data_IF_482041947591
#
_entry.id   IF_482041947591
#
_cell.length_a   1.000
_cell.length_b   1.000
_cell.length_c   1.000
_cell.angle_alpha   90.00
_cell.angle_beta   90.00
_cell.angle_gamma   90.00
#
_symmetry.space_group_name_H-M   'P 1'
#
loop_
_entity.id
_entity.type
_entity.pdbx_description
1 polymer ?
#
# COMPACT_ATOMS: atom_id res chain seq x y z
N UNK A 1 16.80 17.07 -0.81
CA UNK A 1 17.38 15.52 -0.88
C UNK A 1 16.25 14.72 -1.77
N UNK A 2 16.84 14.12 -2.89
CA UNK A 2 15.40 12.73 -3.28
C UNK A 2 14.55 13.02 -2.69
N UNK A 3 13.33 12.81 -2.59
CA UNK A 3 11.72 12.41 -1.83
C UNK A 3 11.61 10.59 -2.61
N UNK A 4 11.56 9.72 -1.32
CA UNK A 4 11.58 8.92 -1.54
C UNK A 4 9.62 8.62 -1.63
N UNK A 5 8.87 8.30 -2.61
CA UNK A 5 7.71 7.87 -2.14
C UNK A 5 7.12 5.86 -2.23
N UNK A 6 6.70 5.53 -1.77
CA UNK A 6 6.00 4.25 -1.69
C UNK A 6 4.61 4.48 -2.07
N UNK A 7 4.25 3.95 -3.89
CA UNK A 7 2.75 3.68 -3.82
C UNK A 7 2.22 2.11 -3.94
N UNK A 8 0.75 2.62 -3.74
CA UNK A 8 0.18 1.57 -2.98
C UNK A 8 -0.64 1.34 -3.92
N UNK A 9 -1.45 -0.19 -4.69
CA UNK A 9 -2.31 -0.34 -5.11
C UNK A 9 -2.98 -1.31 -4.27
N UNK A 10 -4.25 -1.24 -3.17
CA UNK A 10 -4.68 -2.22 -2.50
C UNK A 10 -4.88 -2.99 -3.37
N UNK A 11 -5.37 -4.58 -2.59
CA UNK A 11 -5.89 -5.75 -2.86
C UNK A 11 -5.59 -6.62 -1.57
N UNK A 12 -6.85 -7.18 -1.03
CA UNK A 12 -6.73 -8.24 -0.31
C UNK A 12 -6.15 -9.41 -1.02
N UNK A 13 -6.27 -10.01 -2.18
CA UNK A 13 -5.65 -10.97 -2.84
C UNK A 13 -4.13 -10.79 -3.26
N UNK A 14 -3.89 -9.25 -3.95
CA UNK A 14 -3.16 -8.94 -4.51
C UNK A 14 -2.90 -7.68 -4.37
N UNK A 15 -1.64 -7.10 -3.77
CA UNK A 15 -1.19 -5.88 -3.51
C UNK A 15 -0.37 -5.14 -4.08
N UNK A 16 -0.25 -3.97 -5.24
CA UNK A 16 0.75 -3.83 -6.01
C UNK A 16 1.10 -2.73 -4.81
N UNK A 17 2.94 -2.54 -5.50
CA UNK A 17 3.54 -1.42 -4.57
C UNK A 17 4.75 -1.44 -5.62
N UNK A 18 4.94 0.18 -5.43
CA UNK A 18 6.06 0.79 -6.28
C UNK A 18 6.48 1.92 -4.91
N UNK A 19 7.76 1.87 -5.37
CA UNK A 19 8.75 2.73 -4.76
C UNK A 19 9.44 3.85 -6.13
N UNK A 20 9.66 4.65 -5.72
CA UNK A 20 9.98 6.04 -6.93
C UNK A 20 10.62 7.04 -6.03
N UNK A 21 11.70 7.27 -6.67
CA UNK A 21 12.72 9.01 -6.43
C UNK A 21 12.17 9.61 -7.09
N UNK A 22 11.91 11.09 -6.35
CA UNK A 22 11.21 12.33 -7.12
C UNK A 22 12.91 13.53 -6.68
N UNK A 23 13.59 14.05 -7.86
CA UNK A 23 14.43 15.23 -7.53
C UNK A 23 14.71 16.07 -9.08
N UNK A 24 14.32 17.15 -8.61
CA UNK A 24 14.36 18.50 -9.57
C UNK A 24 12.97 17.89 -10.49
N UNK A 25 12.21 17.66 -10.62
CA UNK A 25 11.31 17.13 -11.67
C UNK A 25 11.42 15.48 -12.26
N UNK A 26 12.64 14.88 -12.12
CA UNK A 26 13.06 13.78 -12.52
C UNK A 26 12.54 12.25 -11.75
N UNK A 27 11.72 10.95 -12.30
CA UNK A 27 11.30 10.07 -11.30
C UNK A 27 12.54 9.15 -12.06
N UNK A 28 12.75 8.08 -10.74
CA UNK A 28 13.78 7.32 -10.64
C UNK A 28 12.69 6.18 -10.19
N UNK A 29 12.81 5.09 -10.98
CA UNK A 29 12.20 3.67 -10.48
C UNK A 29 13.50 2.99 -9.33
N UNK A 30 12.64 2.61 -8.14
CA UNK A 30 13.54 1.78 -7.24
C UNK A 30 13.65 0.90 -6.99
N UNK A 31 12.10 0.18 -7.24
CA UNK A 31 11.55 -1.02 -6.39
C UNK A 31 9.97 -1.25 -6.96
N UNK A 32 9.31 -1.89 -6.90
CA UNK A 32 7.62 -2.81 -7.58
C UNK A 32 7.66 -3.97 -7.33
N UNK A 33 6.52 -4.42 -6.68
CA UNK A 33 6.25 -5.81 -7.03
C UNK A 33 4.62 -5.60 -6.46
N UNK A 34 4.66 -7.09 -6.20
CA UNK A 34 2.78 -7.49 -5.52
C UNK A 34 3.49 -8.23 -4.39
N UNK A 35 2.52 -8.07 -3.22
CA UNK A 35 2.48 -8.94 -1.70
C UNK A 35 1.08 -9.53 -2.52
N UNK A 36 1.01 -10.84 -2.60
CA UNK A 36 0.15 -11.48 -2.64
C UNK A 36 -0.52 -12.66 -1.01
N UNK A 37 -1.57 -12.65 -1.03
CA UNK A 37 -2.02 -13.75 -0.19
C UNK A 37 -3.55 -14.34 -0.48
N UNK A 38 -3.17 -15.61 -0.41
CA UNK A 38 -4.45 -16.59 -1.01
C UNK A 38 -5.37 -16.92 -0.54
N UNK A 39 -6.38 -17.48 -0.03
CA UNK A 39 -7.70 -17.78 0.57
C UNK A 39 -7.20 -19.08 1.38
N UNK A 40 -6.59 -19.80 1.40
CA UNK A 40 -6.05 -20.50 2.62
C UNK A 40 -5.17 -19.92 3.36
N UNK A 41 -4.65 -18.71 3.22
CA UNK A 41 -3.41 -18.22 3.78
C UNK A 41 -4.25 -18.25 5.35
N UNK A 42 -5.33 -17.62 5.29
CA UNK A 42 -6.29 -17.78 6.80
C UNK A 42 -6.99 -16.63 6.46
N UNK A 43 -7.81 -16.58 8.16
CA UNK A 43 -8.74 -15.36 7.63
C UNK A 43 -8.57 -14.07 7.47
N UNK A 44 -9.47 -13.13 6.88
CA UNK A 44 -9.23 -12.45 6.75
C UNK A 44 -8.36 -10.85 7.36
N UNK A 45 -8.25 -11.42 8.85
CA UNK A 45 -7.32 -10.46 9.60
C UNK A 45 -5.69 -11.23 9.45
N UNK A 46 -5.48 -12.20 9.58
CA UNK A 46 -4.24 -12.76 9.30
C UNK A 46 -4.15 -12.70 8.01
N UNK A 47 -4.97 -12.30 6.97
CA UNK A 47 -4.37 -12.02 5.30
C UNK A 47 -4.06 -10.57 5.59
N UNK A 48 -4.82 -9.50 6.30
CA UNK A 48 -4.29 -7.89 6.43
C UNK A 48 -3.11 -8.47 6.99
N UNK A 49 -3.11 -8.86 8.25
CA UNK A 49 -1.83 -8.80 8.92
C UNK A 49 -0.29 -8.96 8.44
N UNK A 50 -0.31 -9.96 7.35
CA UNK A 50 0.44 -10.37 6.22
C UNK A 50 1.02 -9.46 5.74
N UNK A 51 0.03 -8.94 4.73
CA UNK A 51 -0.02 -7.35 3.91
C UNK A 51 0.71 -5.98 4.85
N UNK A 52 0.38 -5.60 6.08
CA UNK A 52 0.79 -4.95 6.86
C UNK A 52 2.31 -5.32 7.67
N UNK A 53 2.62 -6.58 7.57
CA UNK A 53 4.42 -6.74 7.70
C UNK A 53 5.65 -6.76 6.39
N UNK A 54 4.51 -6.85 5.31
CA UNK A 54 5.24 -6.69 3.97
C UNK A 54 5.28 -5.35 3.84
N UNK A 55 4.36 -4.41 3.67
CA UNK A 55 4.55 -3.03 3.72
C UNK A 55 5.54 -2.32 5.02
N UNK A 56 5.15 -3.59 5.98
CA UNK A 56 6.41 -2.56 7.25
C UNK A 56 7.84 -2.97 7.03
N UNK A 57 7.57 -3.85 6.00
CA UNK A 57 9.10 -4.27 5.43
C UNK A 57 9.38 -3.38 4.50
N UNK A 58 8.79 -2.92 3.53
CA UNK A 58 9.02 -2.09 2.73
C UNK A 58 9.41 -0.67 3.56
N UNK A 59 9.04 -0.11 4.20
CA UNK A 59 9.01 0.83 5.09
C UNK A 59 10.12 1.71 5.95
N UNK A 60 10.94 -0.32 6.28
CA UNK A 60 11.86 -0.30 7.32
C UNK A 60 13.10 -0.22 6.37
N UNK A 61 12.81 -1.03 4.74
CA UNK A 61 14.20 -1.17 4.08
C UNK A 61 14.27 0.15 3.63
N UNK A 62 13.08 0.66 2.64
CA UNK A 62 13.15 2.10 2.14
C UNK A 62 13.07 3.36 2.77
N UNK A 63 12.52 3.82 3.76
CA UNK A 63 12.83 4.72 4.72
C UNK A 63 12.29 5.72 3.52
N UNK A 64 10.82 5.30 3.10
CA UNK A 64 10.05 6.49 2.37
C UNK A 64 9.93 7.64 2.89
N UNK A 65 9.60 8.88 2.54
CA UNK A 65 9.13 10.11 2.95
C UNK A 65 7.26 9.98 3.04
N UNK A 66 6.61 9.56 2.50
CA UNK A 66 5.36 9.58 2.54
C UNK A 66 4.69 7.93 2.17
N UNK A 67 3.48 7.42 2.17
CA UNK A 67 3.08 6.50 1.40
C UNK A 67 1.64 7.24 0.80
N UNK A 68 1.48 6.71 -0.65
CA UNK A 68 0.68 7.31 -1.55
C UNK A 68 -0.02 5.93 -1.65
N UNK A 69 -1.69 5.92 -1.33
CA UNK A 69 -2.66 4.48 -1.65
C UNK A 69 -3.66 5.08 -2.47
N UNK A 70 -3.75 3.92 -3.43
CA UNK A 70 -4.95 4.23 -4.27
C UNK A 70 -6.45 4.26 -3.63
N UNK A 71 -7.40 4.78 -3.90
CA UNK A 71 -8.62 4.97 -3.19
C UNK A 71 -9.19 4.24 -3.77
N UNK A 72 -10.95 3.86 -3.11
CA UNK A 72 -11.70 3.12 -3.61
C UNK A 72 -12.60 3.83 -4.58
N UNK A 73 -12.75 3.93 -5.91
CA UNK A 73 -13.37 4.80 -6.52
C UNK A 73 -14.78 3.86 -6.74
N UNK A 74 -14.31 2.94 -7.92
CA UNK A 74 -15.91 2.20 -8.06
C UNK A 74 -15.76 0.92 -7.89
N UNK A 75 -16.32 -0.02 -7.14
CA UNK A 75 -16.89 -1.11 -6.95
C UNK A 75 -18.01 -1.96 -7.31
N UNK A 76 -17.96 -3.14 -8.34
CA UNK A 76 -18.73 -3.74 -9.23
C UNK A 76 -19.50 -4.59 -8.31
N UNK A 77 -18.44 -5.14 -7.09
CA UNK A 77 -19.00 -5.93 -6.04
C UNK A 77 -18.71 -5.49 -4.87
N UNK A 78 -19.82 -5.16 -4.10
CA UNK A 78 -19.91 -4.12 -2.55
C UNK A 78 -19.09 -5.03 -1.52
N UNK A 79 -19.02 -6.79 -1.30
CA UNK A 79 -18.40 -6.94 -0.63
C UNK A 79 -16.81 -7.51 -0.97
N UNK A 80 -16.35 -7.26 -1.89
CA UNK A 80 -15.25 -7.14 -2.47
C UNK A 80 -14.75 -5.80 -1.85
N UNK A 81 -15.55 -4.65 -2.16
CA UNK A 81 -14.97 -3.28 -1.93
C UNK A 81 -15.23 -3.15 -0.29
N UNK A 82 -15.84 -3.65 0.45
CA UNK A 82 -15.47 -3.45 1.91
C UNK A 82 -14.21 -4.44 1.92
N UNK A 83 -13.75 -5.55 1.84
CA UNK A 83 -12.74 -6.57 1.79
C UNK A 83 -11.53 -5.37 1.40
N UNK A 84 -11.42 -4.67 0.83
CA UNK A 84 -9.97 -4.06 0.00
C UNK A 84 -10.34 -2.28 1.00
N UNK A 85 -11.67 -2.14 1.57
CA UNK A 85 -11.67 -0.89 2.32
C UNK A 85 -10.64 -1.34 4.00
N UNK A 86 -11.04 -2.14 4.36
CA UNK A 86 -10.55 -3.01 5.53
C UNK A 86 -8.77 -2.69 5.37
N UNK A 87 -8.48 -3.16 4.12
CA UNK A 87 -6.73 -3.24 3.92
C UNK A 87 -6.68 -1.71 3.82
N UNK A 88 -7.03 -0.71 3.02
CA UNK A 88 -6.92 0.44 2.95
C UNK A 88 -6.61 1.43 4.55
N UNK A 89 -7.60 0.94 5.20
CA UNK A 89 -8.01 0.95 6.52
C UNK A 89 -6.84 0.45 7.30
N UNK A 90 -6.56 -0.58 7.37
CA UNK A 90 -4.94 -1.06 8.08
C UNK A 90 -3.77 -0.64 7.71
N UNK A 91 -3.33 0.14 5.81
CA UNK A 91 -2.50 0.72 5.34
C UNK A 91 -2.46 2.43 6.19
N UNK A 92 -3.37 2.83 6.39
CA UNK A 92 -3.65 4.07 7.11
C UNK A 92 -3.04 4.09 8.59
N UNK A 93 -3.29 2.73 9.25
CA UNK A 93 -2.34 2.89 10.88
C UNK A 93 -1.14 2.40 10.93
N UNK A 94 -0.87 1.29 9.92
CA UNK A 94 0.68 1.01 9.21
C UNK A 94 1.31 2.49 8.76
N UNK A 95 0.85 3.18 8.16
CA UNK A 95 1.84 4.60 7.61
C UNK A 95 2.21 5.35 8.84
N UNK A 96 0.89 5.42 9.80
CA UNK A 96 1.41 6.10 11.32
C UNK A 96 2.62 5.12 12.07
N UNK A 97 2.24 3.86 12.24
CA UNK A 97 2.82 3.53 13.00
C UNK A 97 4.40 4.06 12.60
N UNK A 98 4.59 3.95 11.54
CA UNK A 98 6.15 4.40 11.21
C UNK A 98 6.47 6.37 10.48
N UNK A 99 5.62 6.82 11.49
CA UNK A 99 5.43 7.98 11.52
C UNK A 99 5.23 8.98 10.05
N UNK A 100 4.98 7.79 9.24
CA UNK A 100 4.76 8.62 7.55
C UNK A 100 2.93 9.59 7.71
N UNK A 101 3.20 10.39 6.65
CA UNK A 101 2.03 11.11 6.54
C UNK A 101 1.62 10.20 4.90
N UNK A 102 -0.11 9.73 5.22
CA UNK A 102 -0.57 8.86 4.09
C UNK A 102 -1.15 9.46 3.29
N UNK A 103 -1.43 9.66 1.74
CA UNK A 103 -1.92 10.35 0.51
C UNK A 103 -2.92 9.18 0.09
N UNK A 104 -4.25 9.73 -0.30
CA UNK A 104 -5.00 8.69 -0.94
C UNK A 104 -5.36 9.84 -2.55
N UNK A 105 -4.95 8.66 -3.73
CA UNK A 105 -5.34 9.24 -4.77
C UNK A 105 -6.26 8.45 -5.37
N UNK A 106 -7.62 9.13 -6.09
CA UNK A 106 -8.47 8.41 -7.01
C UNK A 106 -7.92 7.74 -8.05
N UNK A 107 -8.07 6.88 -8.88
CA UNK A 107 -7.88 7.13 -10.32
C UNK A 107 -8.16 7.35 -11.52
N UNK A 108 -9.07 8.15 -10.88
CA UNK A 108 -9.11 10.01 -11.91
C UNK A 108 -8.97 10.85 -11.07
#
# INVERSE_FOLDING_TARGET
MPKTILGIDPGLAACGFGLVSSSAGQLGSIEYGCLATKKQDGTLAERISCLNSGIGDLIKKYQPDCLAVEDIYFAKNVRSALDVAKVCGSFIAVGRQYDLETFFYTPL
#
